data_IF_733395091816
#
_entry.id   IF_733395091816
#
_cell.length_a   1.000
_cell.length_b   1.000
_cell.length_c   1.000
_cell.angle_alpha   90.00
_cell.angle_beta   90.00
_cell.angle_gamma   90.00
#
_symmetry.space_group_name_H-M   'P 1'
#
loop_
_entity.id
_entity.type
_entity.pdbx_description
1 polymer ?
#
# COMPACT_ATOMS: atom_id res chain seq x y z
N UNK A 1 -6.32 -4.95 16.02
CA UNK A 1 -5.29 -5.63 16.70
C UNK A 1 -4.85 -6.43 15.08
N UNK A 2 -3.81 -6.51 14.50
CA UNK A 2 -3.40 -7.06 13.12
C UNK A 2 -3.14 -8.48 13.58
N UNK A 3 -3.78 -9.29 13.44
CA UNK A 3 -2.79 -11.08 13.44
C UNK A 3 -1.57 -11.36 13.11
N UNK A 4 -0.86 -11.58 14.20
CA UNK A 4 0.38 -11.33 13.63
C UNK A 4 1.52 -10.58 13.11
N UNK A 5 1.00 -9.42 13.89
CA UNK A 5 2.26 -8.23 13.99
C UNK A 5 2.99 -8.30 14.79
N UNK A 6 2.70 -8.72 16.27
CA UNK A 6 4.10 -9.23 17.31
C UNK A 6 4.87 -9.92 16.31
N UNK A 7 4.45 -11.14 15.96
CA UNK A 7 5.14 -11.88 15.60
C UNK A 7 6.58 -10.95 14.11
N UNK A 8 5.42 -10.57 13.04
CA UNK A 8 6.74 -9.69 12.78
C UNK A 8 7.53 -8.69 13.00
N UNK A 9 6.97 -8.07 13.87
CA UNK A 9 7.76 -6.90 14.83
C UNK A 9 8.78 -7.46 14.78
N UNK A 10 8.62 -8.37 15.94
CA UNK A 10 9.76 -9.00 16.33
C UNK A 10 10.12 -9.63 15.44
N UNK A 11 10.28 -9.96 14.41
CA UNK A 11 11.18 -11.08 13.45
C UNK A 11 12.15 -10.59 12.55
N UNK A 12 11.21 -8.60 12.31
CA UNK A 12 11.87 -8.03 11.75
C UNK A 12 12.53 -7.07 12.68
N UNK A 13 13.67 -6.80 13.51
CA UNK A 13 13.80 -5.76 14.80
C UNK A 13 15.23 -5.46 13.98
N UNK A 14 14.92 -4.74 13.75
CA UNK A 14 16.51 -3.81 13.41
C UNK A 14 16.61 -3.72 11.60
N UNK A 15 15.57 -3.92 10.77
CA UNK A 15 14.93 -3.82 9.45
C UNK A 15 14.21 -2.70 8.92
N UNK A 16 14.02 -2.05 10.08
CA UNK A 16 12.83 -1.00 9.64
C UNK A 16 13.03 0.39 8.88
N UNK A 17 14.55 0.33 8.14
CA UNK A 17 14.95 0.80 6.97
C UNK A 17 14.98 0.55 5.57
N UNK A 18 14.67 -0.89 5.66
CA UNK A 18 14.93 -2.27 4.61
C UNK A 18 13.20 -2.43 4.02
N UNK A 19 12.18 -2.26 4.81
CA UNK A 19 11.16 -1.98 4.06
C UNK A 19 9.75 -1.16 4.67
N UNK A 20 8.67 -0.83 4.24
CA UNK A 20 7.76 0.01 4.62
C UNK A 20 6.16 -0.90 4.51
N UNK A 21 5.26 -0.71 5.31
CA UNK A 21 4.00 -0.83 5.73
C UNK A 21 3.08 -0.34 4.86
N UNK A 22 2.19 -0.32 4.18
CA UNK A 22 1.46 0.37 3.29
C UNK A 22 -0.23 -0.34 3.59
N UNK A 23 -1.05 -0.02 2.65
CA UNK A 23 -2.10 -0.78 2.56
C UNK A 23 -2.93 -0.46 3.79
N UNK A 24 -4.03 -1.80 3.75
CA UNK A 24 -4.49 -2.33 5.54
C UNK A 24 -4.05 -1.97 6.97
N UNK A 25 -3.08 -2.67 6.80
CA UNK A 25 -2.30 -3.08 8.60
C UNK A 25 -1.69 -1.54 8.48
N UNK A 26 -0.86 -0.69 7.32
CA UNK A 26 -0.85 0.23 8.02
C UNK A 26 -2.06 1.51 8.29
N UNK A 27 -3.00 1.08 7.72
CA UNK A 27 -4.25 2.06 8.31
C UNK A 27 -4.74 1.34 8.95
N UNK A 28 -4.59 0.53 9.52
CA UNK A 28 -5.01 0.49 10.91
C UNK A 28 -4.09 0.71 12.42
N UNK A 29 -2.43 0.54 11.83
CA UNK A 29 -1.31 1.05 13.23
C UNK A 29 -1.61 2.37 13.22
N UNK A 30 -1.77 3.20 11.81
CA UNK A 30 -1.95 4.66 12.13
C UNK A 30 -3.08 5.42 12.61
N UNK A 31 -4.19 4.82 12.07
CA UNK A 31 -5.13 5.22 12.75
C UNK A 31 -5.71 4.65 14.33
N UNK A 32 -5.04 3.71 15.01
CA UNK A 32 -5.15 2.82 15.93
C UNK A 32 -3.96 4.22 16.88
N UNK A 33 -2.69 4.55 16.51
CA UNK A 33 -1.87 5.84 16.88
C UNK A 33 -2.94 6.97 17.32
N UNK A 34 -3.81 7.33 16.29
CA UNK A 34 -4.71 8.39 16.60
C UNK A 34 -5.91 8.39 17.22
N UNK A 35 -6.14 7.07 17.78
CA UNK A 35 -7.10 6.72 18.94
C UNK A 35 -8.55 6.64 18.11
N UNK A 36 -8.36 5.97 16.75
CA UNK A 36 -9.54 5.75 15.63
C UNK A 36 -9.92 4.78 15.45
N UNK A 37 -11.26 3.97 15.09
CA UNK A 37 -11.25 2.70 14.75
C UNK A 37 -10.82 2.31 13.50
N UNK A 38 -10.59 1.31 12.71
CA UNK A 38 -10.45 1.24 11.11
C UNK A 38 -11.18 -0.47 10.48
N UNK A 39 -11.08 -0.64 9.41
CA UNK A 39 -11.34 -1.99 9.55
C UNK A 39 -10.74 -2.95 9.91
N UNK A 40 -10.99 -4.01 10.20
CA UNK A 40 -10.01 -5.16 10.55
C UNK A 40 -8.97 -5.28 9.02
N UNK A 41 -7.78 -5.85 9.00
CA UNK A 41 -7.33 -6.68 7.69
C UNK A 41 -6.63 -7.72 8.79
N UNK A 42 -6.00 -8.78 7.08
CA UNK A 42 -5.07 -9.90 7.78
C UNK A 42 -3.91 -9.92 6.99
N UNK A 43 -3.68 -8.89 6.16
CA UNK A 43 -2.89 -9.11 4.71
C UNK A 43 -2.25 -7.63 5.55
N UNK A 44 -0.84 -7.96 4.85
CA UNK A 44 0.56 -7.09 5.12
C UNK A 44 1.00 -6.96 3.79
N UNK A 45 0.81 -5.74 3.29
CA UNK A 45 1.08 -4.83 2.01
C UNK A 45 2.79 -4.67 2.78
N UNK A 46 3.63 -4.92 1.99
CA UNK A 46 5.15 -4.62 1.93
C UNK A 46 5.75 -3.65 1.25
N UNK A 47 6.27 -2.92 1.23
CA UNK A 47 6.98 -2.00 0.19
C UNK A 47 8.23 -2.30 0.81
N UNK A 48 9.54 -3.01 -0.27
CA UNK A 48 10.70 -3.18 -0.38
C UNK A 48 11.86 -2.12 -0.72
N UNK A 49 12.68 -1.23 0.27
CA UNK A 49 13.39 -0.61 0.04
C UNK A 49 14.59 -0.76 -0.65
N UNK A 50 14.79 -1.02 -2.37
CA UNK A 50 15.91 -1.74 -2.69
C UNK A 50 16.96 -1.53 -2.62
N UNK A 51 17.27 0.13 -2.25
CA UNK A 51 18.36 0.58 -1.97
C UNK A 51 18.98 0.88 -0.75
N UNK A 52 18.46 -0.12 0.25
CA UNK A 52 19.10 -0.10 1.70
C UNK A 52 18.22 -1.84 1.74
N UNK A 53 18.08 -2.47 0.92
CA UNK A 53 17.97 -4.05 0.98
C UNK A 53 19.08 -5.07 0.82
N UNK A 54 19.60 -6.06 2.24
CA UNK A 54 21.02 -6.36 1.83
C UNK A 54 21.05 -7.94 2.11
N UNK A 55 21.33 -8.85 2.35
CA UNK A 55 21.27 -10.15 2.21
C UNK A 55 20.53 -10.43 3.48
N UNK A 56 20.95 -10.11 4.70
CA UNK A 56 20.36 -10.32 6.11
C UNK A 56 19.10 -10.27 6.33
N UNK A 57 18.55 -9.18 5.24
CA UNK A 57 17.22 -9.02 5.76
C UNK A 57 16.35 -10.05 4.43
N UNK A 58 17.06 -10.24 3.51
CA UNK A 58 16.56 -11.76 2.54
C UNK A 58 16.80 -13.04 3.20
N UNK A 59 17.45 -12.95 3.82
CA UNK A 59 17.74 -14.64 4.77
C UNK A 59 16.75 -14.21 6.12
N UNK A 60 16.21 -13.05 6.91
CA UNK A 60 15.17 -13.00 7.52
C UNK A 60 13.84 -13.09 7.32
N UNK A 61 14.01 -12.65 5.97
CA UNK A 61 12.45 -12.67 4.98
C UNK A 61 12.32 -14.11 4.58
N UNK A 62 13.01 -14.90 4.20
CA UNK A 62 13.11 -16.24 4.39
C UNK A 62 12.90 -17.09 5.39
N UNK A 63 13.50 -16.93 6.58
CA UNK A 63 13.34 -17.27 7.55
C UNK A 63 11.48 -17.29 8.07
N UNK A 64 10.93 -16.01 8.02
CA UNK A 64 9.88 -15.80 8.36
C UNK A 64 8.98 -16.67 7.90
N UNK A 65 8.98 -16.56 6.31
CA UNK A 65 8.22 -17.75 5.47
C UNK A 65 8.07 -18.93 5.56
N UNK A 66 9.39 -19.31 5.67
CA UNK A 66 10.10 -20.58 6.35
C UNK A 66 9.37 -21.35 7.66
N UNK A 67 9.11 -20.36 8.66
CA UNK A 67 8.63 -20.45 10.34
C UNK A 67 7.59 -20.39 9.95
N UNK A 68 6.83 -19.57 9.17
CA UNK A 68 5.22 -19.57 9.61
C UNK A 68 4.31 -20.41 8.56
N UNK A 69 5.51 -21.19 7.82
CA UNK A 69 4.31 -22.21 6.95
C UNK A 69 3.86 -21.74 5.76
N UNK A 70 3.96 -20.88 4.87
CA UNK A 70 3.06 -20.50 4.17
C UNK A 70 3.16 -21.24 2.74
N UNK A 71 1.97 -21.88 2.71
CA UNK A 71 2.23 -22.81 1.30
C UNK A 71 1.32 -22.29 0.08
N UNK A 72 1.25 -21.25 0.10
CA UNK A 72 0.86 -21.01 -1.76
C UNK A 72 2.25 -19.14 -2.34
N UNK A 73 2.95 -19.91 -3.14
CA UNK A 73 3.77 -18.90 -3.87
C UNK A 73 3.39 -18.21 -5.08
N UNK A 74 2.36 -17.14 -5.06
CA UNK A 74 1.94 -17.39 -6.48
C UNK A 74 2.54 -16.20 -7.49
N UNK A 75 3.22 -16.66 -8.35
CA UNK A 75 3.46 -15.84 -9.78
C UNK A 75 2.50 -15.57 -10.44
N UNK A 76 2.15 -14.33 -10.42
CA UNK A 76 0.71 -13.65 -11.40
C UNK A 76 1.53 -13.47 -12.37
N UNK A 77 1.30 -14.46 -13.57
CA UNK A 77 0.94 -14.17 -15.17
C UNK A 77 1.52 -13.27 -15.80
N UNK A 78 1.78 -13.69 -17.00
CA UNK A 78 2.21 -12.46 -18.20
C UNK A 78 3.85 -11.62 -17.83
N UNK A 79 3.56 -10.39 -17.63
CA UNK A 79 4.83 -9.28 -17.76
C UNK A 79 4.79 -8.93 -16.09
N UNK A 80 4.39 -9.04 -15.11
CA UNK A 80 4.05 -8.55 -14.12
C UNK A 80 4.43 -9.63 -13.03
N UNK A 81 5.72 -9.69 -12.44
CA UNK A 81 5.97 -10.90 -11.39
C UNK A 81 5.36 -10.08 -10.13
N UNK A 82 4.84 -11.16 -9.63
CA UNK A 82 3.83 -10.74 -8.22
C UNK A 82 4.56 -11.91 -7.11
N UNK A 83 4.98 -11.56 -5.54
CA UNK A 83 5.03 -12.06 -4.52
C UNK A 83 3.85 -12.00 -3.69
N UNK A 84 3.33 -12.96 -3.34
CA UNK A 84 1.97 -13.17 -2.24
C UNK A 84 2.70 -14.49 -1.67
N UNK A 85 2.53 -14.35 -0.66
CA UNK A 85 3.10 -15.73 0.40
C UNK A 85 1.32 -15.44 1.22
N UNK A 86 0.74 -16.71 1.58
CA UNK A 86 -0.34 -16.93 1.97
C UNK A 86 -0.90 -18.16 2.63
N UNK A 87 -2.13 -18.75 3.28
CA UNK A 87 -2.00 -19.15 3.85
C UNK A 87 -0.85 -20.31 4.96
N UNK A 88 -0.06 -19.91 5.50
CA UNK A 88 0.40 -20.19 6.79
C UNK A 88 -0.14 -21.17 7.57
N UNK A 89 0.80 -22.11 7.52
CA UNK A 89 0.49 -23.49 8.62
C UNK A 89 0.45 -22.83 10.34
N UNK A 90 1.05 -22.11 10.61
CA UNK A 90 1.09 -21.51 11.43
C UNK A 90 0.00 -20.32 11.75
N UNK A 91 -1.25 -20.45 12.27
CA UNK A 91 -2.19 -19.67 11.93
C UNK A 91 -1.71 -18.20 13.22
N UNK A 92 -0.63 -18.14 13.95
CA UNK A 92 -0.05 -16.99 14.66
C UNK A 92 0.57 -16.17 13.74
N UNK A 93 0.62 -16.62 12.66
CA UNK A 93 1.34 -15.44 11.65
C UNK A 93 0.37 -14.67 10.58
N UNK A 94 0.91 -13.42 9.89
CA UNK A 94 0.13 -12.81 9.24
C UNK A 94 -0.67 -13.52 8.21
N UNK A 95 -2.17 -13.44 7.51
CA UNK A 95 -2.62 -14.74 6.66
C UNK A 95 -1.77 -14.42 5.52
N UNK A 96 -1.47 -13.32 4.99
CA UNK A 96 -0.85 -12.76 3.58
C UNK A 96 0.30 -11.86 3.43
N UNK A 97 1.12 -12.02 2.84
CA UNK A 97 2.38 -11.11 2.39
C UNK A 97 2.31 -10.81 1.44
N UNK A 98 2.20 -9.38 0.69
CA UNK A 98 1.89 -9.17 -0.72
C UNK A 98 3.34 -8.25 -0.59
N UNK A 99 4.52 -8.33 -1.52
CA UNK A 99 5.22 -7.45 -1.91
C UNK A 99 5.60 -6.30 -2.82
N UNK A 100 5.57 -5.19 -2.56
CA UNK A 100 5.89 -3.94 -3.59
C UNK A 100 7.55 -3.60 -3.61
N UNK A 101 7.83 -3.39 -4.54
CA UNK A 101 9.05 -2.89 -4.61
C UNK A 101 8.98 -1.89 -5.94
N UNK A 102 10.05 -0.41 -6.30
CA UNK A 102 10.13 -0.44 -7.31
C UNK A 102 10.83 -0.62 -8.53
N UNK A 103 10.83 -0.06 -9.63
CA UNK A 103 11.64 -0.82 -10.66
C UNK A 103 13.41 -0.82 -10.50
N UNK A 104 14.30 -1.62 -10.05
CA UNK A 104 15.16 -1.59 -10.39
C UNK A 104 16.26 -0.97 -11.50
N UNK A 105 16.88 -0.26 -11.33
CA UNK A 105 17.62 0.71 -12.28
C UNK A 105 18.21 -0.20 -13.71
N UNK A 106 18.37 -1.41 -12.81
CA UNK A 106 19.30 -1.95 -14.00
C UNK A 106 18.50 -3.05 -14.54
N UNK A 107 17.52 -3.01 -15.00
CA UNK A 107 16.50 -3.49 -15.80
C UNK A 107 16.01 -3.08 -16.99
N UNK A 108 17.69 -3.50 -17.68
CA UNK A 108 16.94 -3.72 -19.20
C UNK A 108 16.39 -4.31 -19.77
N UNK A 109 14.92 -4.14 -19.79
CA UNK A 109 14.37 -5.17 -20.65
C UNK A 109 14.66 -5.09 -22.23
N UNK A 110 15.80 -6.18 -22.41
CA UNK A 110 15.75 -6.36 -23.48
C UNK A 110 14.72 -7.90 -24.39
N UNK A 111 13.93 -7.51 -25.06
CA UNK A 111 13.26 -8.02 -26.10
C UNK A 111 13.68 -9.53 -26.43
N UNK A 112 15.17 -10.20 -25.47
CA UNK A 112 15.40 -11.26 -25.74
C UNK A 112 16.89 -11.60 -25.12
N UNK A 113 17.18 -10.96 -23.90
CA UNK A 113 18.10 -12.43 -23.18
C UNK A 113 18.29 -12.55 -21.65
N UNK A 114 18.90 -13.38 -21.00
CA UNK A 114 19.20 -13.92 -19.79
C UNK A 114 19.54 -13.10 -18.89
N UNK A 115 18.64 -13.29 -17.20
CA UNK A 115 19.37 -12.70 -16.72
C UNK A 115 21.21 -12.43 -16.13
N UNK A 116 21.73 -11.19 -15.51
CA UNK A 116 22.62 -11.18 -15.08
C UNK A 116 22.60 -11.12 -13.89
N UNK A 117 24.00 -12.04 -13.08
CA UNK A 117 23.73 -12.20 -11.61
C UNK A 117 24.58 -11.11 -10.53
N UNK A 118 23.63 -10.92 -9.64
CA UNK A 118 24.65 -11.14 -8.20
C UNK A 118 24.43 -12.20 -7.55
N UNK A 119 25.83 -12.80 -6.94
CA UNK A 119 25.53 -14.20 -6.40
C UNK A 119 24.91 -14.55 -5.02
N UNK A 120 24.03 -15.35 -5.26
CA UNK A 120 24.31 -17.08 -4.44
C UNK A 120 24.02 -16.70 -2.91
N UNK A 121 23.21 -17.14 -2.12
CA UNK A 121 22.13 -18.69 -2.48
C UNK A 121 20.40 -18.70 -2.54
N UNK A 122 20.14 -17.96 -2.09
CA UNK A 122 18.59 -17.63 -2.51
C UNK A 122 17.78 -16.63 -2.89
N UNK A 123 18.22 -16.41 -4.05
CA UNK A 123 17.78 -15.14 -4.78
C UNK A 123 17.50 -13.76 -4.51
N UNK A 124 18.09 -12.69 -3.89
CA UNK A 124 17.59 -11.48 -4.03
C UNK A 124 16.60 -11.31 -5.58
N UNK A 125 16.96 -11.72 -6.56
CA UNK A 125 16.61 -11.89 -7.83
C UNK A 125 15.38 -12.00 -7.43
N UNK A 126 14.47 -13.26 -6.27
CA UNK A 126 13.50 -13.79 -6.48
C UNK A 126 12.58 -12.70 -5.58
N UNK A 127 12.93 -12.04 -4.79
CA UNK A 127 11.52 -10.84 -4.63
C UNK A 127 11.03 -9.76 -5.82
N UNK A 128 10.73 -10.03 -6.37
CA UNK A 128 10.27 -9.27 -7.95
C UNK A 128 9.02 -8.92 -7.63
N UNK A 129 8.67 -7.61 -6.73
CA UNK A 129 7.87 -7.18 -6.18
C UNK A 129 6.72 -6.76 -6.77
N UNK A 130 5.81 -6.06 -6.80
CA UNK A 130 4.57 -5.50 -7.61
C UNK A 130 5.53 -3.86 -7.81
N UNK A 131 5.44 -3.09 -9.21
CA UNK A 131 6.25 -2.43 -9.76
C UNK A 131 5.00 -1.28 -8.95
N UNK A 132 5.75 -0.42 -8.15
CA UNK A 132 5.03 1.20 -7.76
C UNK A 132 6.09 1.76 -8.90
N UNK A 133 5.40 2.79 -9.23
CA UNK A 133 6.08 3.69 -10.09
C UNK A 133 6.79 4.51 -9.06
N UNK A 134 8.07 5.38 -10.18
CA UNK A 134 9.24 5.81 -8.92
C UNK A 134 8.36 7.14 -8.32
N UNK A 135 7.19 7.49 -8.71
CA UNK A 135 6.71 8.60 -8.09
C UNK A 135 5.84 8.08 -6.67
N UNK A 136 5.48 7.13 -7.01
CA UNK A 136 4.83 6.88 -5.91
C UNK A 136 5.47 6.19 -5.16
N UNK A 137 6.72 5.37 -5.26
CA UNK A 137 7.30 5.16 -4.19
C UNK A 137 8.67 5.57 -3.44
N UNK A 138 8.80 7.26 -4.42
CA UNK A 138 9.61 8.22 -3.43
C UNK A 138 8.81 8.86 -2.52
N UNK A 139 7.34 9.46 -3.05
CA UNK A 139 6.35 9.90 -2.11
C UNK A 139 5.83 8.96 -1.02
N UNK A 140 5.93 7.78 -1.07
CA UNK A 140 5.77 6.94 -0.13
C UNK A 140 7.03 7.05 0.97
N UNK A 141 8.14 6.84 0.47
CA UNK A 141 9.27 6.83 1.35
C UNK A 141 9.50 8.75 2.29
N UNK A 142 8.72 9.78 1.44
CA UNK A 142 8.78 10.53 1.96
C UNK A 142 7.86 10.97 3.42
N UNK A 143 6.99 10.13 3.44
CA UNK A 143 5.48 9.75 4.23
C UNK A 143 5.29 8.95 4.87
N UNK A 144 6.48 8.17 5.18
CA UNK A 144 6.74 6.90 6.54
C UNK A 144 6.87 7.17 7.72
N UNK A 145 6.69 6.73 8.94
CA UNK A 145 6.91 6.66 10.23
C UNK A 145 7.29 5.26 10.71
N UNK A 146 7.90 5.30 12.13
CA UNK A 146 7.89 4.37 12.79
C UNK A 146 6.68 4.17 14.12
N UNK A 147 5.84 3.26 14.01
CA UNK A 147 4.65 2.96 15.28
C UNK A 147 5.24 1.82 15.15
N UNK A 148 5.70 1.86 16.95
CA UNK A 148 5.51 0.47 17.51
C UNK A 148 7.09 0.21 17.51
N UNK A 149 7.72 0.42 16.55
CA UNK A 149 9.30 0.20 16.04
C UNK A 149 8.65 -0.83 14.46
N UNK A 150 7.56 -0.66 13.44
CA UNK A 150 7.42 -0.83 12.18
C UNK A 150 7.17 0.27 11.55
N UNK A 151 8.12 0.00 10.66
CA UNK A 151 7.89 1.57 9.37
C UNK A 151 6.59 1.12 8.38
N UNK A 152 6.18 2.34 8.73
CA UNK A 152 4.50 2.13 8.42
C UNK A 152 4.29 3.69 7.00
N UNK A 153 3.52 3.65 6.29
CA UNK A 153 3.48 4.67 5.68
C UNK A 153 1.81 6.05 6.34
N UNK A 154 2.21 6.79 6.53
CA UNK A 154 1.08 7.64 7.15
C UNK A 154 -0.03 8.12 6.27
N UNK A 155 -1.35 8.39 6.98
CA UNK A 155 -2.19 8.92 6.13
C UNK A 155 -2.15 10.05 5.26
N UNK A 156 -1.13 10.58 4.81
CA UNK A 156 -0.76 11.52 3.79
C UNK A 156 -0.14 10.80 2.68
N UNK A 157 0.37 9.46 3.19
CA UNK A 157 0.82 8.77 2.00
C UNK A 157 -0.49 7.75 1.53
N UNK A 158 -1.12 7.49 2.33
CA UNK A 158 -1.82 6.10 2.36
C UNK A 158 -3.17 6.39 1.55
N UNK A 159 -3.75 8.02 1.54
CA UNK A 159 -4.68 8.21 1.05
C UNK A 159 -4.84 8.39 -0.67
N UNK A 160 -3.55 9.08 -1.29
CA UNK A 160 -2.83 8.62 -2.80
C UNK A 160 -3.02 7.40 -3.11
N UNK A 161 -2.20 6.68 -2.28
CA UNK A 161 -2.34 5.05 -2.75
C UNK A 161 -3.30 4.38 -2.65
N UNK A 162 -4.46 4.86 -1.94
CA UNK A 162 -5.97 4.16 -2.20
C UNK A 162 -6.71 5.02 -3.05
N UNK A 163 -6.70 5.58 -3.39
CA UNK A 163 -7.09 6.36 -4.59
C UNK A 163 -6.93 5.74 -5.84
N UNK A 164 -5.29 5.54 -6.48
CA UNK A 164 -4.89 4.79 -7.30
C UNK A 164 -5.16 3.40 -7.30
N UNK A 165 -5.01 2.63 -6.36
CA UNK A 165 -6.31 1.22 -6.09
C UNK A 165 -7.46 1.02 -6.56
N UNK A 166 -8.09 2.06 -5.92
CA UNK A 166 -9.53 2.60 -6.64
C UNK A 166 -9.81 2.73 -7.89
N UNK A 167 -8.56 3.59 -8.53
CA UNK A 167 -9.17 3.84 -10.03
C UNK A 167 -8.67 2.61 -10.87
N UNK A 168 -7.67 1.84 -10.87
CA UNK A 168 -6.95 1.02 -11.07
C UNK A 168 -8.00 -0.18 -11.28
N UNK A 169 -8.29 -0.64 -10.22
CA UNK A 169 -10.04 -1.70 -10.15
C UNK A 169 -10.96 -0.98 -10.57
N UNK A 170 -11.31 0.24 -10.62
CA UNK A 170 -12.59 0.54 -11.74
C UNK A 170 -12.36 -0.06 -12.88
N UNK A 171 -10.91 1.00 -13.26
CA UNK A 171 -10.84 1.22 -14.63
C UNK A 171 -10.86 -0.92 -15.50
N UNK A 172 -10.38 -1.81 -14.55
CA UNK A 172 -10.10 -3.37 -14.95
C UNK A 172 -11.62 -3.57 -14.69
N UNK A 173 -12.68 -3.73 -13.95
CA UNK A 173 -13.92 -3.71 -13.46
C UNK A 173 -14.74 -3.12 -14.69
N UNK A 174 -14.47 -2.05 -15.19
CA UNK A 174 -15.01 -1.67 -16.49
C UNK A 174 -14.83 -2.17 -17.47
N UNK A 175 -13.52 -2.52 -17.98
CA UNK A 175 -12.96 -3.49 -18.96
C UNK A 175 -13.53 -4.59 -18.96
N UNK A 176 -13.66 -5.32 -18.05
CA UNK A 176 -14.84 -6.74 -18.06
C UNK A 176 -14.09 -7.51 -17.25
N UNK A 177 -13.12 -7.64 -16.37
CA UNK A 177 -12.56 -8.20 -15.19
C UNK A 177 -13.56 -8.80 -14.42
N UNK A 178 -13.53 -9.64 -13.95
CA UNK A 178 -14.51 -10.70 -12.86
C UNK A 178 -13.86 -9.80 -11.63
N UNK A 179 -14.19 -8.58 -11.34
CA UNK A 179 -13.66 -7.95 -9.98
C UNK A 179 -14.78 -7.61 -8.71
N UNK A 180 -14.76 -8.45 -7.57
CA UNK A 180 -15.91 -7.75 -6.65
C UNK A 180 -16.21 -6.93 -6.25
N UNK A 181 -17.04 -6.04 -6.76
CA UNK A 181 -17.53 -4.41 -6.29
C UNK A 181 -17.08 -3.71 -4.76
N UNK A 182 -17.09 -4.59 -3.56
CA UNK A 182 -16.85 -4.86 -2.42
C UNK A 182 -15.26 -4.21 -1.82
N UNK A 183 -14.30 -4.82 -3.47
CA UNK A 183 -12.99 -4.95 -3.28
C UNK A 183 -12.76 -3.19 -3.71
N UNK A 184 -13.39 -2.47 -4.96
CA UNK A 184 -13.26 -1.49 -5.43
C UNK A 184 -13.82 -0.57 -3.91
N UNK A 185 -14.67 -0.76 -3.49
CA UNK A 185 -15.10 -0.16 -2.75
C UNK A 185 -14.63 0.40 -1.48
N UNK A 186 -14.06 -0.94 -1.03
CA UNK A 186 -13.28 -0.49 0.23
C UNK A 186 -12.25 0.32 0.10
N UNK A 187 -11.48 0.60 -0.80
CA UNK A 187 -10.16 1.83 -0.68
C UNK A 187 -10.81 2.95 -0.83
N UNK A 188 -12.20 3.20 -1.50
CA UNK A 188 -13.14 4.22 -1.78
C UNK A 188 -13.16 5.03 -0.11
N UNK A 189 -13.72 3.98 0.61
CA UNK A 189 -13.80 3.66 1.80
C UNK A 189 -13.11 4.37 3.09
N UNK A 190 -11.67 3.47 2.59
CA UNK A 190 -10.41 3.84 3.61
C UNK A 190 -9.86 4.96 3.15
N UNK A 191 -10.50 5.85 2.31
CA UNK A 191 -10.00 7.34 1.84
C UNK A 191 -10.82 8.40 3.60
N UNK A 192 -12.35 8.04 3.45
CA UNK A 192 -13.17 8.42 4.27
C UNK A 192 -12.46 8.72 5.89
N UNK A 193 -11.85 7.65 5.99
CA UNK A 193 -11.94 7.01 7.69
C UNK A 193 -10.40 7.56 7.85
N UNK A 194 -8.96 7.48 6.45
CA UNK A 194 -8.07 8.17 6.59
C UNK A 194 -8.35 9.54 7.06
N UNK A 195 -9.26 10.30 6.26
CA UNK A 195 -9.27 11.86 6.49
C UNK A 195 -9.79 12.20 8.01
N UNK A 196 -10.40 11.13 9.05
CA UNK A 196 -10.64 11.60 10.25
C UNK A 196 -9.45 11.92 10.96
N UNK A 197 -8.27 11.86 10.49
CA UNK A 197 -7.12 11.92 11.72
C UNK A 197 -6.08 13.18 10.64
N UNK A 198 -6.35 13.19 9.22
CA UNK A 198 -5.84 13.91 8.74
C UNK A 198 -6.11 15.99 8.91
N UNK A 199 -4.81 16.69 9.20
CA UNK A 199 -4.73 17.94 9.95
C UNK A 199 -4.99 18.58 8.11
N UNK A 200 -6.38 19.34 8.50
CA UNK A 200 -6.93 20.24 7.63
C UNK A 200 -6.20 21.37 7.09
N UNK A 201 -5.51 21.79 8.04
CA UNK A 201 -4.10 22.76 7.81
C UNK A 201 -2.55 22.38 6.40
N UNK A 202 -2.71 21.10 6.86
CA UNK A 202 -1.64 20.37 5.90
C UNK A 202 -1.28 20.74 4.37
N UNK A 203 -0.15 20.91 4.25
CA UNK A 203 -0.34 21.21 2.56
C UNK A 203 0.77 20.14 2.24
N UNK A 204 0.63 19.56 0.91
CA UNK A 204 1.74 18.51 0.59
C UNK A 204 1.81 18.64 -0.90
N UNK A 205 3.03 18.69 -1.28
CA UNK A 205 3.65 19.03 -2.93
C UNK A 205 2.72 17.67 -3.21
N UNK A 206 2.65 17.28 -4.55
CA UNK A 206 2.29 15.96 -4.79
C UNK A 206 3.30 16.11 -6.59
N UNK A 207 3.35 15.06 -6.80
CA UNK A 207 4.21 15.03 -8.16
C UNK A 207 3.61 14.79 -8.90
N UNK A 208 3.12 15.64 -10.62
CA UNK A 208 1.95 15.53 -11.55
C UNK A 208 1.34 13.84 -11.84
N UNK A 209 1.94 13.28 -11.56
CA UNK A 209 1.44 11.75 -12.09
C UNK A 209 0.28 11.50 -10.84
N UNK A 210 0.34 11.43 -9.26
CA UNK A 210 -0.12 11.26 -8.22
C UNK A 210 -1.12 12.42 -7.91
N UNK A 211 -0.79 13.93 -8.61
CA UNK A 211 -2.01 14.33 -8.58
C UNK A 211 -2.69 14.81 -9.50
N UNK A 212 -2.52 13.94 -10.30
CA UNK A 212 -3.69 13.50 -11.66
C UNK A 212 -4.44 12.17 -11.26
N UNK A 213 -4.01 11.63 -10.99
CA UNK A 213 -4.85 10.26 -10.10
C UNK A 213 -5.90 10.93 -9.31
N UNK A 214 -5.24 11.66 -8.07
CA UNK A 214 -6.32 12.44 -7.20
C UNK A 214 -7.14 13.34 -8.03
N UNK A 215 -6.71 14.11 -8.85
CA UNK A 215 -7.74 14.87 -9.57
C UNK A 215 -8.74 14.10 -10.01
N UNK A 216 -8.75 13.00 -10.34
CA UNK A 216 -9.44 11.73 -11.21
C UNK A 216 -10.34 11.06 -10.11
N UNK A 217 -9.58 10.86 -9.03
CA UNK A 217 -10.59 10.39 -8.11
C UNK A 217 -11.18 11.18 -7.48
N UNK A 218 -11.42 12.41 -7.26
CA UNK A 218 -11.98 13.71 -7.00
C UNK A 218 -12.95 13.92 -7.58
N UNK A 219 -12.97 14.09 -8.69
CA UNK A 219 -13.69 14.18 -9.33
C UNK A 219 -14.80 12.62 -9.53
N UNK A 220 -15.10 11.77 -9.74
CA UNK A 220 -15.36 10.08 -9.57
C UNK A 220 -16.32 10.46 -8.28
N UNK A 221 -15.60 10.36 -7.33
CA UNK A 221 -16.31 11.39 -5.58
C UNK A 221 -17.32 12.03 -5.68
N UNK A 222 -17.35 12.95 -6.77
CA UNK A 222 -18.53 14.56 -6.64
C UNK A 222 -19.16 13.55 -7.43
N UNK A 223 -19.68 12.51 -8.51
CA UNK A 223 -20.44 12.41 -8.80
C UNK A 223 -21.22 11.52 -8.64
N UNK A 224 -20.86 10.71 -7.59
CA UNK A 224 -21.28 9.78 -6.59
C UNK A 224 -22.35 10.30 -5.69
N UNK A 225 -23.62 10.38 -6.38
CA UNK A 225 -24.73 10.67 -5.62
C UNK A 225 -25.35 9.60 -4.69
N UNK A 226 -24.77 9.09 -4.24
CA UNK A 226 -25.32 7.25 -3.32
C UNK A 226 -24.38 7.41 -2.08
N UNK A 227 -23.17 8.28 -2.52
CA UNK A 227 -22.38 8.24 -1.63
C UNK A 227 -22.79 8.60 0.13
N UNK A 228 -22.74 7.90 1.09
CA UNK A 228 -23.26 8.59 2.23
C UNK A 228 -21.96 8.42 2.88
N UNK A 229 -21.61 9.57 3.81
CA UNK A 229 -20.26 9.53 5.24
C UNK A 229 -20.61 9.78 6.05
N UNK A 230 -21.68 9.32 6.48
CA UNK A 230 -22.07 9.42 8.03
C UNK A 230 -21.59 7.82 8.23
N UNK A 231 -21.32 6.52 7.84
CA UNK A 231 -20.78 5.78 8.29
C UNK A 231 -19.40 5.58 8.64
N UNK A 232 -18.47 6.97 8.41
CA UNK A 232 -16.95 6.93 8.77
C UNK A 232 -16.69 7.89 9.34
N UNK A 233 -17.54 8.21 10.96
CA UNK A 233 -17.17 9.26 12.01
C UNK A 233 -17.30 10.85 11.29
N UNK A 234 -17.77 10.98 10.24
CA UNK A 234 -17.49 12.17 9.60
C UNK A 234 -19.09 13.23 9.60
N UNK A 235 -19.50 13.19 10.80
CA UNK A 235 -20.49 13.86 11.45
C UNK A 235 -20.82 14.96 11.05
N UNK A 236 -21.91 15.70 10.30
CA UNK A 236 -21.87 17.10 9.63
C UNK A 236 -21.28 17.59 8.61
N UNK A 237 -20.19 16.78 7.73
CA UNK A 237 -19.45 16.84 6.46
C UNK A 237 -20.53 16.38 5.64
N UNK A 238 -20.52 16.78 4.23
CA UNK A 238 -20.43 16.26 3.23
C UNK A 238 -19.70 15.49 2.26
N UNK A 239 -19.85 14.78 1.42
CA UNK A 239 -18.82 14.49 0.76
C UNK A 239 -17.81 15.44 -0.24
N UNK A 240 -18.58 16.59 -0.72
CA UNK A 240 -17.56 17.75 -0.98
C UNK A 240 -17.10 18.27 -0.30
N UNK A 241 -17.77 18.29 0.89
CA UNK A 241 -16.80 19.11 2.31
C UNK A 241 -15.42 18.76 2.59
N UNK A 242 -15.61 16.94 2.10
CA UNK A 242 -14.26 15.98 2.39
C UNK A 242 -12.82 16.37 1.50
N UNK A 243 -13.69 16.72 0.22
CA UNK A 243 -13.05 16.51 -0.76
C UNK A 243 -12.81 17.97 -1.28
N UNK A 244 -13.20 19.06 -1.12
CA UNK A 244 -13.06 20.24 -0.73
C UNK A 244 -11.47 20.64 0.09
N UNK A 245 -11.75 19.90 1.27
CA UNK A 245 -10.61 19.80 2.26
C UNK A 245 -9.06 19.25 1.77
N UNK A 246 -9.72 17.74 1.01
CA UNK A 246 -8.42 16.95 0.60
C UNK A 246 -7.86 17.75 -0.69
N UNK A 247 -8.73 18.57 -1.60
CA UNK A 247 -8.16 19.47 -2.76
C UNK A 247 -7.03 20.48 -2.22
N UNK A 248 -7.34 21.10 -0.95
CA UNK A 248 -6.46 22.25 -0.54
C UNK A 248 -5.73 21.06 0.26
N UNK A 249 -5.70 20.56 0.74
CA UNK A 249 -4.35 19.35 1.33
C UNK A 249 -3.21 19.35 0.22
N UNK A 250 -3.79 18.44 -0.31
CA UNK A 250 -2.90 17.76 -1.60
C UNK A 250 -2.38 19.27 -2.61
N UNK A 251 -2.84 20.37 -2.65
CA UNK A 251 -2.44 21.32 -3.75
C UNK A 251 -3.44 21.37 -5.34
N UNK A 252 -4.57 20.60 -5.53
CA UNK A 252 -5.03 20.07 -6.38
C UNK A 252 -6.42 21.41 -6.22
N UNK A 253 -6.24 22.17 -7.67
CA UNK A 253 -7.48 22.82 -7.76
C UNK A 253 -8.27 22.24 -8.41
N UNK A 254 -9.64 23.09 -8.09
CA UNK A 254 -10.86 22.91 -8.78
C UNK A 254 -11.20 23.31 -9.98
N UNK A 255 -11.59 22.35 -11.14
CA UNK A 255 -11.68 22.83 -12.56
C UNK A 255 -12.99 23.85 -12.37
N UNK A 256 -12.71 24.79 -12.73
CA UNK A 256 -13.85 25.55 -12.32
C UNK A 256 -14.70 25.67 -13.97
#
# INVERSE_FOLDING_TARGET
MIKGMDKFRQHFEGFADQYVLIGGAASVLVMDEAGADFRATKDLDIVLSLEALDSLFVEAFWAFIKAGGYQNQQRSTGEKVFYRFDHPEDEGYPFMLELFSRKPDSMILGDDSHLTPIPTEEDVSSLSAILLSDDYYRFLDQHKHEIEGVPVVNEVGLIPLKAKAWLELTERHESGENIDSKKIKKHKSDVFRLFQILSPELRVELPESISQDMQNFFSALSEDAKLSIKDFGLKGLTVSDVVSTLRRIYGIKTEK
#
